data_IF_756448413786
#
_entry.id   IF_756448413786
#
_cell.length_a   1.000
_cell.length_b   1.000
_cell.length_c   1.000
_cell.angle_alpha   90.00
_cell.angle_beta   90.00
_cell.angle_gamma   90.00
#
_symmetry.space_group_name_H-M   'P 1'
#
loop_
_entity.id
_entity.type
_entity.pdbx_description
1 polymer ?
#
# COMPACT_ATOMS: atom_id res chain seq x y z
N UNK A 1 -27.16 17.48 -24.33
CA UNK A 1 -27.25 17.20 -23.34
C UNK A 1 -26.09 15.96 -22.59
N UNK A 2 -25.32 16.59 -22.34
CA UNK A 2 -24.17 15.33 -21.63
C UNK A 2 -22.55 15.73 -21.00
N UNK A 3 -22.44 17.55 -21.05
CA UNK A 3 -21.24 17.92 -20.13
C UNK A 3 -21.17 17.90 -19.21
N UNK A 4 -21.99 18.30 -17.95
CA UNK A 4 -21.61 18.90 -16.59
C UNK A 4 -21.54 17.13 -15.69
N UNK A 5 -21.96 15.94 -16.11
CA UNK A 5 -21.17 14.68 -15.87
C UNK A 5 -20.24 14.26 -15.66
N UNK A 6 -19.72 14.49 -17.18
CA UNK A 6 -18.65 13.92 -17.72
C UNK A 6 -17.26 14.84 -17.02
N UNK A 7 -17.54 16.02 -16.85
CA UNK A 7 -16.37 17.24 -16.21
C UNK A 7 -16.11 16.65 -14.82
N UNK A 8 -17.34 16.64 -14.04
CA UNK A 8 -17.74 15.99 -12.22
C UNK A 8 -16.56 14.99 -12.04
N UNK A 9 -16.79 13.51 -13.16
CA UNK A 9 -16.08 13.06 -12.85
C UNK A 9 -14.10 12.96 -13.02
N UNK A 10 -14.43 13.78 -14.72
CA UNK A 10 -12.95 14.59 -14.92
C UNK A 10 -12.22 14.41 -13.69
N UNK A 11 -13.04 15.78 -13.09
CA UNK A 11 -12.25 16.50 -11.45
C UNK A 11 -12.02 15.68 -10.50
N UNK A 12 -13.12 14.81 -10.48
CA UNK A 12 -12.95 13.53 -9.29
C UNK A 12 -11.68 12.87 -9.83
N UNK A 13 -11.56 12.57 -10.57
CA UNK A 13 -10.65 11.45 -10.53
C UNK A 13 -8.85 11.82 -10.72
N UNK A 14 -9.00 13.82 -11.36
CA UNK A 14 -7.92 14.34 -11.16
C UNK A 14 -7.79 14.74 -9.49
N UNK A 15 -8.59 15.14 -8.44
CA UNK A 15 -8.40 14.74 -7.22
C UNK A 15 -7.64 13.77 -6.61
N UNK A 16 -8.30 12.42 -7.19
CA UNK A 16 -7.43 11.50 -6.52
C UNK A 16 -6.13 10.78 -7.29
N UNK A 17 -5.68 10.87 -8.48
CA UNK A 17 -4.32 11.50 -8.86
C UNK A 17 -3.33 11.96 -8.13
N UNK A 18 -4.08 12.84 -7.53
CA UNK A 18 -3.30 14.35 -6.81
C UNK A 18 -3.16 13.81 -5.07
N UNK A 19 -3.83 12.55 -4.75
CA UNK A 19 -4.09 12.50 -3.73
C UNK A 19 -3.20 10.98 -3.43
N UNK A 20 -2.73 10.38 -4.83
CA UNK A 20 -2.30 9.18 -4.94
C UNK A 20 -0.43 10.14 -5.37
N UNK A 21 -0.42 10.98 -5.96
CA UNK A 21 1.34 12.08 -6.47
C UNK A 21 1.39 12.17 -4.73
N UNK A 22 0.66 12.64 -3.79
CA UNK A 22 1.31 12.93 -2.40
C UNK A 22 1.47 12.20 -1.40
N UNK A 23 0.79 10.92 -1.42
CA UNK A 23 0.95 9.49 -0.65
C UNK A 23 2.24 8.69 -1.63
N UNK A 24 2.31 9.23 -2.72
CA UNK A 24 3.42 8.49 -3.47
C UNK A 24 4.56 9.29 -2.89
N UNK A 25 4.56 10.33 -2.76
CA UNK A 25 6.15 11.45 -2.38
C UNK A 25 6.83 11.05 -0.86
N UNK A 26 5.00 10.81 -0.02
CA UNK A 26 5.59 10.62 1.38
C UNK A 26 5.92 9.30 1.55
N UNK A 27 5.27 8.80 1.09
CA UNK A 27 6.11 6.93 0.89
C UNK A 27 7.70 6.72 0.14
N UNK A 28 8.17 7.37 -0.77
CA UNK A 28 9.41 7.97 -0.90
C UNK A 28 10.31 8.45 -0.04
N UNK A 29 9.88 9.80 0.82
CA UNK A 29 10.78 9.80 1.71
C UNK A 29 10.88 9.38 2.90
N UNK A 30 9.38 8.40 3.27
CA UNK A 30 9.65 7.69 4.23
C UNK A 30 10.84 6.28 4.00
N UNK A 31 10.91 5.70 2.58
CA UNK A 31 11.59 4.77 2.71
C UNK A 31 12.64 4.98 2.91
N UNK A 32 13.08 6.33 1.94
CA UNK A 32 14.56 7.26 1.88
C UNK A 32 15.06 6.89 3.54
N UNK A 33 14.01 7.49 4.22
CA UNK A 33 14.51 7.54 5.65
C UNK A 33 14.95 6.21 6.52
N UNK A 34 13.66 5.24 5.76
CA UNK A 34 13.45 3.82 7.06
C UNK A 34 14.59 3.20 6.19
N UNK A 35 15.32 3.09 5.06
CA UNK A 35 16.52 2.25 4.55
C UNK A 35 17.85 2.71 4.99
N UNK A 36 17.88 4.34 5.14
CA UNK A 36 18.88 4.37 6.24
C UNK A 36 19.23 4.46 7.36
N UNK A 37 18.15 4.65 8.44
CA UNK A 37 17.88 4.96 9.88
C UNK A 37 17.85 3.24 10.32
N UNK A 38 16.87 2.28 9.97
CA UNK A 38 16.79 1.21 10.04
C UNK A 38 15.70 1.03 11.39
N UNK A 39 15.17 1.96 11.94
CA UNK A 39 14.72 1.54 12.91
C UNK A 39 13.18 0.86 13.27
N UNK A 40 12.90 0.48 14.23
CA UNK A 40 11.39 0.34 14.72
C UNK A 40 10.10 1.15 13.64
N UNK A 41 10.80 2.42 14.56
CA UNK A 41 9.81 3.61 14.53
C UNK A 41 9.65 3.95 12.70
N UNK A 42 11.09 4.20 11.82
CA UNK A 42 11.19 4.10 10.55
C UNK A 42 10.69 3.01 10.27
N UNK A 43 10.33 2.26 10.30
CA UNK A 43 9.93 0.72 9.04
C UNK A 43 8.44 1.30 9.87
N UNK A 44 7.92 1.36 10.76
CA UNK A 44 6.43 1.85 10.76
C UNK A 44 5.99 2.57 10.12
N UNK A 45 6.47 3.76 9.73
CA UNK A 45 6.15 4.79 9.33
C UNK A 45 6.17 4.67 7.75
N UNK A 46 7.38 3.67 7.35
CA UNK A 46 7.61 3.16 5.75
C UNK A 46 5.89 2.65 5.64
N UNK A 47 5.93 1.90 6.34
CA UNK A 47 4.41 0.37 6.41
C UNK A 47 3.31 1.40 6.29
N UNK A 48 3.37 2.18 7.31
CA UNK A 48 1.63 3.39 6.87
C UNK A 48 1.69 4.39 5.93
N UNK A 49 3.41 4.50 5.25
CA UNK A 49 3.09 5.20 3.74
C UNK A 49 2.60 4.37 2.73
N UNK A 50 3.33 3.26 3.08
CA UNK A 50 2.77 2.42 1.89
C UNK A 50 1.55 1.82 1.73
N UNK A 51 1.17 1.99 2.78
CA UNK A 51 -0.78 1.73 3.39
C UNK A 51 -1.54 2.89 2.48
N UNK A 52 -0.81 4.20 2.39
CA UNK A 52 -1.35 5.09 1.75
C UNK A 52 -1.56 5.40 0.09
N UNK A 53 -0.45 4.66 -0.34
CA UNK A 53 -0.15 4.30 -1.94
C UNK A 53 -1.42 3.31 -2.10
N UNK A 54 -1.30 2.39 -1.47
CA UNK A 54 -1.65 1.07 -1.39
C UNK A 54 -3.55 1.62 -1.58
N UNK A 55 -3.96 2.18 -0.65
CA UNK A 55 -5.35 2.47 -0.79
C UNK A 55 -5.69 3.54 -1.72
N UNK A 56 -4.72 4.37 -2.02
CA UNK A 56 -5.11 5.43 -3.41
C UNK A 56 -5.17 5.06 -4.66
N UNK A 57 -3.97 4.01 -4.91
CA UNK A 57 -4.19 3.18 -6.13
C UNK A 57 -5.88 2.23 -6.30
N UNK A 58 -6.14 2.01 -5.17
CA UNK A 58 -7.45 1.27 -5.08
C UNK A 58 -8.53 2.12 -4.95
N UNK A 59 -8.51 3.44 -4.72
CA UNK A 59 -9.39 4.65 -4.94
C UNK A 59 -9.31 5.33 -6.81
N UNK A 60 -8.21 4.98 -7.02
CA UNK A 60 -8.19 5.34 -8.74
C UNK A 60 -8.94 3.94 -9.45
N UNK A 61 -8.34 2.67 -8.68
CA UNK A 61 -9.33 1.36 -9.80
C UNK A 61 -10.72 1.92 -9.36
N UNK A 62 -11.16 2.42 -8.37
CA UNK A 62 -12.97 2.69 -8.71
C UNK A 62 -13.60 3.73 -9.17
N UNK A 63 -12.69 4.58 -10.45
CA UNK A 63 -12.93 5.51 -11.60
C UNK A 63 -13.63 5.20 -12.36
N UNK A 64 -14.61 5.70 -12.28
CA UNK A 64 -15.90 4.70 -13.65
C UNK A 64 -15.29 4.90 -14.90
N UNK A 65 -15.26 4.48 -16.16
CA UNK A 65 -15.14 4.91 -17.46
C UNK A 65 -13.56 3.98 -17.68
N UNK A 66 -12.73 3.28 -16.99
CA UNK A 66 -11.44 2.58 -16.98
C UNK A 66 -11.79 1.46 -17.82
N UNK A 67 -11.06 0.83 -18.80
CA UNK A 67 -11.10 -0.31 -19.09
C UNK A 67 -10.61 -1.48 -18.07
N UNK A 68 -10.94 -2.51 -18.29
CA UNK A 68 -10.60 -3.51 -17.44
C UNK A 68 -9.13 -3.57 -17.15
N UNK A 69 -8.16 -3.71 -18.23
CA UNK A 69 -6.62 -4.32 -17.68
C UNK A 69 -6.39 -2.66 -16.76
N UNK A 70 -6.55 -1.34 -17.26
CA UNK A 70 -6.38 -0.59 -16.42
C UNK A 70 -6.68 -1.03 -14.59
N UNK A 71 -7.78 -1.29 -14.46
CA UNK A 71 -8.43 -1.33 -13.55
C UNK A 71 -7.79 -2.36 -12.54
N UNK A 72 -7.18 -3.85 -13.44
CA UNK A 72 -5.98 -4.73 -12.97
C UNK A 72 -4.82 -4.14 -12.39
N UNK A 73 -4.30 -3.47 -13.35
CA UNK A 73 -2.90 -2.91 -13.36
C UNK A 73 -3.03 -2.01 -12.02
N UNK A 74 -4.11 -1.08 -11.78
CA UNK A 74 -4.06 -0.83 -10.24
C UNK A 74 -4.67 -0.95 -9.40
N UNK A 75 -5.11 -2.46 -9.34
CA UNK A 75 -5.50 -3.26 -8.43
C UNK A 75 -3.78 -3.90 -8.33
N UNK A 76 -3.32 -4.81 -8.93
CA UNK A 76 -2.27 -4.97 -8.75
C UNK A 76 -1.35 -4.01 -8.28
N UNK A 77 -1.01 -2.98 -8.23
CA UNK A 77 -0.24 -2.00 -7.88
C UNK A 77 -0.69 -1.79 -5.89
N UNK A 78 -1.67 -2.02 -6.23
CA UNK A 78 -2.40 -1.60 -4.84
C UNK A 78 -1.87 -2.51 -4.05
N UNK A 79 -2.10 -4.00 -4.24
CA UNK A 79 -1.64 -5.22 -3.63
C UNK A 79 -0.26 -5.02 -3.32
N UNK A 80 0.69 -5.02 -4.28
CA UNK A 80 2.46 -4.65 -4.40
C UNK A 80 2.60 -3.36 -3.52
N UNK A 81 2.13 -2.77 -2.73
CA UNK A 81 2.34 -1.58 -1.50
C UNK A 81 1.73 -2.02 -0.72
N UNK A 82 0.22 -2.84 -0.88
CA UNK A 82 0.01 -3.74 0.49
C UNK A 82 0.79 -4.54 0.93
N UNK A 83 1.49 -5.50 0.22
CA UNK A 83 2.55 -6.24 0.51
C UNK A 83 4.01 -5.76 1.24
N UNK A 84 4.60 -4.67 0.71
CA UNK A 84 5.48 -3.68 1.17
C UNK A 84 5.33 -2.98 2.44
N UNK A 85 3.78 -3.08 2.77
CA UNK A 85 3.75 -2.38 3.83
C UNK A 85 3.25 -3.36 5.22
N UNK A 86 3.52 -4.70 4.91
CA UNK A 86 3.07 -6.10 5.56
C UNK A 86 4.82 -6.27 5.85
N UNK A 87 5.57 -5.87 4.90
CA UNK A 87 6.99 -6.45 4.68
C UNK A 87 8.04 -5.54 6.28
N UNK A 88 7.60 -4.20 5.66
CA UNK A 88 8.03 -3.10 6.84
C UNK A 88 7.32 -2.93 8.07
N UNK A 89 6.80 -3.37 8.18
CA UNK A 89 5.41 -3.79 9.35
C UNK A 89 6.39 -4.55 10.05
N UNK A 90 6.75 -6.02 9.25
CA UNK A 90 7.44 -7.21 10.20
C UNK A 90 8.88 -6.58 10.48
N UNK A 91 9.62 -5.69 9.75
CA UNK A 91 10.89 -4.75 9.97
C UNK A 91 10.90 -4.00 11.30
N UNK A 92 9.24 -3.59 11.41
CA UNK A 92 8.98 -2.58 12.94
C UNK A 92 9.24 -3.23 14.08
N UNK A 93 8.33 -4.12 14.16
CA UNK A 93 8.66 -5.54 15.43
C UNK A 93 9.88 -6.50 16.00
N UNK A 94 10.55 -6.38 14.75
CA UNK A 94 12.05 -6.36 14.97
C UNK A 94 12.33 -8.16 14.57
N UNK A 95 13.59 -8.97 14.27
CA UNK A 95 13.84 -10.40 14.64
C UNK A 95 12.98 -11.01 16.10
N UNK A 96 11.97 -10.58 16.49
CA UNK A 96 11.38 -10.65 18.13
C UNK A 96 10.46 -11.66 17.74
N UNK A 97 9.99 -12.75 16.83
CA UNK A 97 9.07 -13.79 17.67
C UNK A 97 9.21 -14.68 16.80
N UNK A 98 9.95 -15.84 17.31
CA UNK A 98 9.51 -17.54 16.49
C UNK A 98 8.31 -17.48 16.31
N UNK A 99 7.81 -17.94 15.44
CA UNK A 99 6.64 -18.80 15.36
C UNK A 99 6.11 -19.98 16.18
N UNK A 100 5.98 -20.33 16.87
CA UNK A 100 5.77 -21.28 17.59
C UNK A 100 6.18 -22.28 16.98
N UNK A 101 7.26 -23.12 17.32
CA UNK A 101 7.64 -24.28 16.76
C UNK A 101 6.54 -25.36 16.63
N UNK A 102 5.83 -26.31 15.61
CA UNK A 102 4.71 -27.08 15.97
C UNK A 102 5.44 -27.98 16.84
N UNK A 103 4.36 -28.49 17.78
CA UNK A 103 4.47 -29.09 19.07
C UNK A 103 5.03 -30.69 17.95
N UNK A 104 6.36 -31.11 18.29
CA UNK A 104 6.36 -32.51 17.95
C UNK A 104 5.31 -33.39 18.95
N UNK A 105 4.24 -33.83 18.32
CA UNK A 105 3.55 -34.95 19.35
C UNK A 105 4.71 -35.77 19.18
N UNK A 106 5.24 -35.99 20.89
CA UNK A 106 5.58 -37.40 21.28
C UNK A 106 5.16 -38.53 21.29
N UNK A 107 4.78 -38.88 19.91
CA UNK A 107 4.31 -40.21 19.74
C UNK A 107 5.36 -41.22 20.36
N UNK A 108 5.00 -41.49 21.96
CA UNK A 108 5.82 -42.45 22.94
C UNK A 108 4.59 -43.56 22.85
N UNK A 109 4.79 -44.98 21.64
CA UNK A 109 4.67 -46.20 22.47
C UNK A 109 3.58 -46.57 22.33
#
# INVERSE_FOLDING_TARGET
>A
MGTRGQTRDAAGFGEQVRAWELAYRDYMAAWQHGTQVLSPVSAQNTANAARRVSRAWHELAQARGLPWWCVAALESAAEGFSDLARDWERKSTGPGRPSPAPRQRDGSA
#
